data_IF_121056701829
#
_entry.id   IF_121056701829
#
_cell.length_a   1.000
_cell.length_b   1.000
_cell.length_c   1.000
_cell.angle_alpha   90.00
_cell.angle_beta   90.00
_cell.angle_gamma   90.00
#
_symmetry.space_group_name_H-M   'P 1'
#
loop_
_entity.id
_entity.type
_entity.pdbx_description
1 polymer ?
#
# COMPACT_ATOMS: atom_id res chain seq x y z
N UNK A 1 -3.75 -6.78 17.06
CA UNK A 1 -3.89 -8.01 16.07
C UNK A 1 -5.19 -8.82 16.18
N UNK A 2 -6.03 -8.20 16.98
CA UNK A 2 -7.93 -8.39 16.66
C UNK A 2 -8.77 -7.56 15.89
N UNK A 3 -7.85 -6.47 15.56
CA UNK A 3 -8.84 -5.43 14.95
C UNK A 3 -8.71 -6.03 13.13
N UNK A 4 -7.79 -6.59 12.49
CA UNK A 4 -7.37 -6.92 11.37
C UNK A 4 -8.32 -8.03 11.06
N UNK A 5 -9.09 -9.46 12.27
CA UNK A 5 -9.29 -10.10 11.67
C UNK A 5 -11.11 -10.26 11.65
N UNK A 6 -11.75 -8.51 12.42
CA UNK A 6 -12.74 -8.33 12.44
C UNK A 6 -13.24 -7.86 10.91
N UNK A 7 -12.29 -7.43 10.71
CA UNK A 7 -12.87 -6.74 9.09
C UNK A 7 -12.80 -7.69 8.31
N UNK A 8 -12.12 -8.96 7.85
CA UNK A 8 -12.59 -9.87 7.22
C UNK A 8 -13.82 -10.57 7.29
N UNK A 9 -14.34 -10.60 8.74
CA UNK A 9 -15.57 -10.95 8.75
C UNK A 9 -17.23 -10.45 8.41
N UNK A 10 -16.61 -8.67 7.73
CA UNK A 10 -17.87 -7.79 7.16
C UNK A 10 -17.74 -8.10 5.84
N UNK A 11 -17.09 -8.27 5.05
CA UNK A 11 -16.41 -8.47 3.75
C UNK A 11 -15.55 -7.33 2.69
N UNK A 12 -14.67 -6.54 3.80
CA UNK A 12 -14.44 -5.76 3.38
C UNK A 12 -12.78 -6.58 2.44
N UNK A 13 -12.68 -5.61 1.42
CA UNK A 13 -11.77 -6.68 0.46
C UNK A 13 -10.50 -5.55 -0.14
N UNK A 14 -9.20 -6.01 0.10
CA UNK A 14 -8.03 -5.40 0.41
C UNK A 14 -7.64 -4.23 -0.31
N UNK A 15 -8.29 -4.14 -1.57
CA UNK A 15 -8.47 -3.07 -2.62
C UNK A 15 -9.63 -2.08 -2.42
N UNK A 16 -10.62 -2.72 -1.77
CA UNK A 16 -11.67 -1.82 -1.82
C UNK A 16 -11.38 0.01 -0.89
N UNK A 17 -12.06 0.96 -1.71
CA UNK A 17 -12.13 2.06 -1.46
C UNK A 17 -13.21 2.88 -0.31
N UNK A 18 -13.56 3.30 1.18
CA UNK A 18 -13.58 3.55 1.84
C UNK A 18 -13.52 4.95 1.99
N UNK A 19 -15.10 5.81 2.72
CA UNK A 19 -14.91 6.97 3.22
C UNK A 19 -15.51 7.06 4.90
N UNK A 20 -14.14 7.64 5.63
CA UNK A 20 -14.36 7.47 7.08
C UNK A 20 -15.30 9.25 7.68
N UNK A 21 -15.86 8.74 8.06
CA UNK A 21 -16.53 10.20 8.37
C UNK A 21 -15.90 10.97 10.24
N UNK A 22 -15.60 9.90 10.80
CA UNK A 22 -14.93 10.34 12.08
C UNK A 22 -14.30 9.69 12.27
N UNK A 23 -12.92 10.35 12.94
CA UNK A 23 -11.37 9.66 13.45
C UNK A 23 -11.16 9.85 14.60
N UNK A 24 -10.89 9.54 15.60
CA UNK A 24 -10.05 9.55 16.92
C UNK A 24 -8.71 9.35 16.53
N UNK A 25 -7.68 10.17 16.94
CA UNK A 25 -6.17 9.68 17.00
C UNK A 25 -5.87 8.88 18.32
N UNK A 26 -5.63 7.87 18.54
CA UNK A 26 -5.24 7.67 19.82
C UNK A 26 -3.93 6.76 20.28
N UNK A 27 -2.94 8.04 20.22
CA UNK A 27 -1.26 8.02 20.85
C UNK A 27 -0.93 7.00 21.78
N UNK A 28 -0.58 6.06 21.35
CA UNK A 28 -0.05 5.09 22.73
C UNK A 28 0.50 5.56 23.78
N UNK A 29 0.98 5.00 24.47
CA UNK A 29 1.29 5.74 26.15
C UNK A 29 3.07 5.59 25.73
N UNK A 30 3.57 5.23 24.92
CA UNK A 30 5.42 5.78 23.62
C UNK A 30 5.02 6.70 23.17
N UNK A 31 4.94 8.24 23.44
CA UNK A 31 4.38 9.33 22.58
C UNK A 31 5.35 9.79 21.12
N UNK A 32 5.58 8.43 20.74
CA UNK A 32 6.26 8.32 19.03
C UNK A 32 5.45 8.74 18.08
N UNK A 33 5.56 9.60 16.90
CA UNK A 33 4.44 9.58 16.04
C UNK A 33 4.32 8.32 15.04
N UNK A 34 4.54 7.93 15.77
CA UNK A 34 4.87 6.09 14.60
C UNK A 34 3.48 4.89 15.01
N UNK A 35 3.03 5.73 16.86
CA UNK A 35 1.96 4.50 16.88
C UNK A 35 0.68 5.45 17.44
N UNK A 36 0.28 5.61 15.84
CA UNK A 36 -0.84 6.08 16.49
C UNK A 36 -2.70 5.24 15.69
N UNK A 37 -3.26 4.87 16.70
CA UNK A 37 -3.98 4.14 16.35
C UNK A 37 -4.98 5.12 15.98
N UNK A 38 -6.02 4.90 14.45
CA UNK A 38 -7.60 5.12 14.25
C UNK A 38 -8.31 4.71 14.76
N UNK A 39 -9.05 5.19 15.51
CA UNK A 39 -10.44 4.59 15.89
C UNK A 39 -11.69 5.33 15.03
N UNK A 40 -12.21 4.39 13.83
CA UNK A 40 -12.96 4.30 13.12
C UNK A 40 -15.27 4.32 14.04
N UNK A 41 -15.43 5.84 13.97
CA UNK A 41 -16.65 5.99 14.14
C UNK A 41 -18.01 5.33 13.44
N UNK A 42 -17.37 5.57 12.16
CA UNK A 42 -18.26 5.27 11.20
C UNK A 42 -17.34 4.78 9.55
N UNK A 43 -17.73 3.96 8.91
CA UNK A 43 -17.07 3.44 7.67
C UNK A 43 -18.19 3.85 6.52
N UNK A 44 -17.66 3.76 5.14
CA UNK A 44 -19.39 3.75 4.43
C UNK A 44 -17.78 3.30 3.05
N UNK A 45 -18.30 2.40 2.30
CA UNK A 45 -17.96 1.74 1.21
C UNK A 45 -18.63 2.47 0.06
N UNK A 46 -17.37 2.94 -0.12
CA UNK A 46 -17.29 3.71 -1.83
C UNK A 46 -17.34 2.81 -3.00
N UNK A 47 -16.49 2.08 -3.14
CA UNK A 47 -16.03 0.93 -4.20
C UNK A 47 -15.59 -0.33 -3.29
N UNK A 48 -16.45 -1.09 -3.58
CA UNK A 48 -16.04 -2.94 -3.13
C UNK A 48 -15.21 -3.77 -4.33
N UNK A 49 -13.93 -3.40 -3.81
CA UNK A 49 -12.96 -4.67 -4.78
C UNK A 49 -13.88 -6.31 -4.70
N UNK A 50 -12.99 -6.06 -5.88
CA UNK A 50 -13.29 -8.05 -6.34
C UNK A 50 -13.01 -9.57 -5.01
N UNK A 51 -13.89 -10.16 -4.86
CA UNK A 51 -13.29 -10.65 -3.78
C UNK A 51 -12.00 -11.48 -3.57
N UNK A 52 -11.71 -12.07 -4.90
CA UNK A 52 -10.29 -12.49 -4.96
C UNK A 52 -9.71 -11.99 -6.09
N UNK A 53 -8.63 -11.05 -5.66
CA UNK A 53 -7.85 -10.50 -6.55
C UNK A 53 -7.10 -11.29 -7.44
N UNK A 54 -6.54 -10.85 -8.20
CA UNK A 54 -5.65 -11.64 -9.44
C UNK A 54 -4.07 -11.80 -8.88
N UNK A 55 -3.73 -10.59 -8.46
CA UNK A 55 -2.17 -11.00 -7.29
C UNK A 55 -2.68 -9.76 -6.40
N UNK A 56 -2.14 -10.36 -4.88
CA UNK A 56 -2.12 -9.70 -3.94
C UNK A 56 -0.95 -8.77 -3.74
N UNK A 57 -1.40 -7.34 -3.11
CA UNK A 57 -0.18 -6.27 -2.90
C UNK A 57 1.04 -6.81 -1.92
N UNK A 58 0.69 -7.60 -1.23
CA UNK A 58 1.97 -7.97 -0.38
C UNK A 58 3.19 -8.90 -0.84
N UNK A 59 2.64 -9.78 -1.83
CA UNK A 59 3.38 -10.37 -2.44
C UNK A 59 4.02 -9.70 -3.51
N UNK A 60 3.38 -8.74 -4.10
CA UNK A 60 4.04 -8.01 -5.33
C UNK A 60 4.97 -7.16 -4.74
N UNK A 61 4.73 -6.63 -3.02
CA UNK A 61 5.44 -5.38 -2.62
C UNK A 61 7.04 -5.85 -2.08
N UNK A 62 6.97 -7.14 -1.84
CA UNK A 62 7.91 -8.26 -1.35
C UNK A 62 9.38 -7.79 -2.34
N UNK A 63 10.68 -7.50 -1.78
CA UNK A 63 11.82 -7.85 -2.76
C UNK A 63 12.49 -8.81 -2.42
N UNK A 64 12.92 -9.15 -3.89
CA UNK A 64 13.79 -10.64 -3.92
C UNK A 64 14.79 -10.98 -3.03
N UNK A 65 15.34 -10.01 -2.14
CA UNK A 65 16.28 -10.13 -0.92
C UNK A 65 15.40 -10.83 0.18
N UNK A 66 14.20 -10.45 0.35
CA UNK A 66 12.96 -11.14 1.40
C UNK A 66 12.58 -12.37 1.05
N UNK A 67 12.49 -12.85 -0.54
CA UNK A 67 12.31 -14.08 -0.60
C UNK A 67 13.60 -15.07 -0.41
N UNK A 68 14.94 -14.59 -0.69
CA UNK A 68 15.74 -15.56 -0.58
C UNK A 68 16.08 -15.57 0.77
N UNK A 69 15.85 -14.44 1.88
CA UNK A 69 15.77 -14.85 3.21
C UNK A 69 14.63 -16.14 3.53
N UNK A 70 13.89 -16.03 3.37
CA UNK A 70 12.60 -16.74 3.18
C UNK A 70 12.70 -18.15 2.78
N UNK A 71 13.13 -18.22 1.93
CA UNK A 71 13.65 -19.48 1.47
C UNK A 71 14.60 -20.25 1.76
N UNK A 72 15.48 -19.36 2.07
CA UNK A 72 16.94 -19.90 3.34
C UNK A 72 16.03 -20.28 5.05
N UNK A 73 15.07 -19.41 5.50
CA UNK A 73 14.26 -19.71 6.22
C UNK A 73 13.28 -20.90 6.46
N UNK A 74 13.18 -21.88 4.64
CA UNK A 74 12.50 -22.47 4.94
C UNK A 74 10.67 -22.67 4.31
N UNK A 75 10.57 -21.20 4.52
CA UNK A 75 8.94 -20.41 3.96
C UNK A 75 9.25 -20.03 2.51
N UNK A 76 8.23 -21.37 1.75
CA UNK A 76 7.99 -20.73 0.44
C UNK A 76 6.86 -19.46 0.45
N UNK A 77 7.40 -18.15 0.20
CA UNK A 77 6.53 -16.99 0.00
C UNK A 77 6.45 -16.95 -1.83
N UNK A 78 5.07 -16.90 -1.75
CA UNK A 78 4.69 -16.35 -3.24
C UNK A 78 5.08 -15.49 -3.78
N UNK A 79 5.94 -15.79 -4.98
CA UNK A 79 6.42 -14.25 -5.83
C UNK A 79 5.42 -14.26 -7.34
N UNK A 80 5.77 -12.83 -7.32
CA UNK A 80 4.95 -12.28 -8.47
C UNK A 80 5.38 -12.14 -9.80
N UNK A 81 5.26 -13.20 -10.44
CA UNK A 81 6.25 -12.91 -11.90
C UNK A 81 5.78 -11.70 -12.62
N UNK A 82 7.05 -11.39 -13.46
CA UNK A 82 7.22 -10.07 -14.65
C UNK A 82 5.64 -9.74 -15.01
N UNK A 83 5.26 -11.01 -15.64
CA UNK A 83 4.39 -11.14 -16.55
C UNK A 83 2.78 -10.79 -16.32
N UNK A 84 2.89 -11.51 -15.26
CA UNK A 84 1.51 -11.39 -14.21
C UNK A 84 1.49 -9.94 -13.68
N UNK A 85 2.63 -9.23 -13.09
CA UNK A 85 2.34 -8.26 -13.30
C UNK A 85 2.02 -6.44 -14.43
N UNK A 86 2.80 -6.86 -15.34
CA UNK A 86 2.10 -6.20 -16.44
C UNK A 86 0.87 -6.18 -16.36
N UNK A 87 0.39 -7.67 -16.82
CA UNK A 87 -1.01 -8.37 -16.65
C UNK A 87 -2.05 -7.23 -16.36
N UNK A 88 -1.60 -7.22 -15.04
CA UNK A 88 -2.52 -6.50 -13.71
C UNK A 88 -2.11 -5.05 -13.64
N UNK A 89 -1.44 -4.24 -14.47
CA UNK A 89 -0.11 -3.58 -13.67
C UNK A 89 -1.40 -1.87 -12.86
N UNK A 90 -2.44 -1.82 -13.27
CA UNK A 90 -3.39 -0.87 -12.32
C UNK A 90 -3.03 -1.21 -10.73
N UNK A 91 -3.09 -2.72 -10.37
CA UNK A 91 -2.96 -3.44 -9.28
C UNK A 91 -1.47 -2.58 -8.72
N UNK A 92 -0.58 -3.16 -9.54
CA UNK A 92 0.97 -3.20 -9.30
C UNK A 92 1.56 -2.13 -8.86
N UNK A 93 1.01 -1.27 -10.18
CA UNK A 93 1.67 0.27 -9.56
C UNK A 93 0.80 1.24 -8.32
N UNK A 94 -0.26 0.18 -7.37
CA UNK A 94 -0.49 0.50 -5.90
C UNK A 94 0.85 0.09 -4.78
N UNK A 95 1.95 -0.40 -5.46
CA UNK A 95 2.80 -0.69 -4.25
C UNK A 95 3.68 0.39 -4.39
N UNK A 96 4.48 0.28 -2.78
CA UNK A 96 4.95 1.59 -2.28
C UNK A 96 5.83 2.10 -3.21
N UNK A 97 6.69 0.84 -3.28
CA UNK A 97 7.90 1.17 -4.17
C UNK A 97 7.59 1.81 -5.82
N UNK A 98 6.72 1.36 -6.37
CA UNK A 98 6.09 1.70 -7.71
C UNK A 98 5.86 3.43 -7.22
N UNK A 99 4.53 3.53 -6.51
CA UNK A 99 3.98 4.43 -6.18
C UNK A 99 5.28 5.58 -6.07
N UNK A 100 6.61 5.15 -5.32
CA UNK A 100 7.27 5.93 -5.10
C UNK A 100 8.52 6.66 -6.52
N UNK A 101 8.28 5.36 -7.65
CA UNK A 101 9.58 5.21 -8.12
C UNK A 101 8.40 6.40 -9.58
N UNK A 102 7.44 7.01 -9.25
CA UNK A 102 6.68 7.49 -10.23
C UNK A 102 6.40 9.10 -9.96
N UNK A 103 6.70 9.11 -8.36
CA UNK A 103 6.69 10.33 -7.70
C UNK A 103 7.77 11.03 -7.65
N UNK A 104 9.26 10.30 -7.85
CA UNK A 104 10.46 10.38 -7.89
C UNK A 104 10.75 10.80 -9.90
N UNK A 105 10.06 10.29 -10.40
CA UNK A 105 10.04 10.13 -11.87
C UNK A 105 9.51 11.79 -12.44
N UNK A 106 8.19 11.87 -11.50
CA UNK A 106 7.39 13.25 -11.74
C UNK A 106 8.28 14.41 -11.50
N UNK A 107 9.15 14.36 -10.08
CA UNK A 107 9.49 15.21 -9.50
C UNK A 107 10.64 15.94 -10.75
N UNK A 108 11.16 15.13 -11.11
CA UNK A 108 12.72 15.05 -12.08
C UNK A 108 11.83 16.16 -13.09
N UNK A 109 10.94 15.53 -13.79
CA UNK A 109 10.70 16.58 -15.15
C UNK A 109 10.08 17.61 -14.90
N UNK A 110 9.13 17.74 -13.69
CA UNK A 110 8.84 19.07 -13.33
C UNK A 110 10.24 20.11 -12.95
N UNK A 111 11.28 20.17 -12.37
CA UNK A 111 12.85 20.87 -12.17
C UNK A 111 13.10 20.72 -13.67
N UNK A 112 13.33 20.13 -14.75
CA UNK A 112 13.67 20.11 -15.93
C UNK A 112 13.53 21.31 -16.60
N UNK A 113 11.71 21.45 -16.50
CA UNK A 113 10.89 22.03 -17.27
C UNK A 113 10.77 23.26 -16.53
N UNK A 114 11.32 23.50 -14.89
CA UNK A 114 11.16 24.63 -14.40
C UNK A 114 12.15 25.65 -14.81
N UNK A 115 11.86 26.77 -15.57
CA UNK A 115 12.81 27.93 -15.61
C UNK A 115 13.66 28.15 -15.06
N UNK A 116 15.44 28.24 -15.14
CA UNK A 116 16.24 28.56 -14.34
C UNK A 116 15.82 29.83 -13.29
N UNK A 117 16.06 29.44 -12.02
CA UNK A 117 15.83 30.63 -10.74
C UNK A 117 16.50 31.40 -11.11
N UNK A 118 16.44 33.00 -11.85
CA UNK A 118 17.19 33.84 -11.57
C UNK A 118 16.91 34.43 -10.14
N UNK A 119 17.96 34.17 -9.15
CA UNK A 119 17.53 35.36 -8.14
C UNK A 119 17.33 36.70 -8.78
N UNK A 120 16.43 37.15 -8.00
CA UNK A 120 16.27 38.92 -8.65
C UNK A 120 17.46 39.86 -7.44
#
# INVERSE_FOLDING_TARGET
MQTITRIHHCGLFDLSSFDIEWMDCFCGPSGCILQVEIQVGKIYCINRAIQTLPINLEDAARSEAELEKAEQAGEKLACVGQDTRLNYRTIDLRTPSNQAVLRIHTSRELTFDAPPFIPV
#
